data_IF_599647209340
#
_entry.id   IF_599647209340
#
_cell.length_a   1.000
_cell.length_b   1.000
_cell.length_c   1.000
_cell.angle_alpha   90.00
_cell.angle_beta   90.00
_cell.angle_gamma   90.00
#
_symmetry.space_group_name_H-M   'P 1'
#
loop_
_entity.id
_entity.type
_entity.pdbx_description
1 polymer ?
#
# COMPACT_ATOMS: atom_id res chain seq x y z
N UNK A 1 40.87 -16.03 9.35
CA UNK A 1 39.58 -16.05 8.00
C UNK A 1 38.28 -16.87 8.97
N UNK A 2 37.84 -17.52 9.81
CA UNK A 2 36.88 -17.87 11.00
C UNK A 2 36.32 -16.84 11.40
N UNK A 3 37.59 -16.35 12.09
CA UNK A 3 37.27 -15.21 13.32
C UNK A 3 36.78 -14.19 12.60
N UNK A 4 37.04 -14.16 11.76
CA UNK A 4 36.02 -12.88 10.68
C UNK A 4 34.57 -12.77 10.32
N UNK A 5 34.76 -14.21 9.24
CA UNK A 5 33.31 -14.72 8.82
C UNK A 5 32.57 -14.92 10.75
N UNK A 6 33.06 -15.28 11.95
CA UNK A 6 32.04 -14.97 12.90
C UNK A 6 31.68 -13.48 13.61
N UNK A 7 32.76 -12.55 13.28
CA UNK A 7 32.24 -11.33 13.68
C UNK A 7 31.43 -10.71 12.50
N UNK A 8 31.44 -11.15 11.24
CA UNK A 8 30.91 -10.55 10.03
C UNK A 8 29.13 -10.74 10.42
N UNK A 9 28.92 -12.55 10.85
CA UNK A 9 27.38 -12.96 11.04
C UNK A 9 27.41 -12.23 12.81
N UNK A 10 28.11 -11.77 13.55
CA UNK A 10 27.72 -11.20 14.76
C UNK A 10 27.29 -9.97 14.62
N UNK A 11 27.83 -8.78 13.44
CA UNK A 11 27.03 -7.63 13.45
C UNK A 11 26.13 -7.27 12.37
N UNK A 12 26.19 -8.42 11.35
CA UNK A 12 24.48 -8.44 10.99
C UNK A 12 23.35 -8.68 11.49
N UNK A 13 23.50 -9.51 12.81
CA UNK A 13 22.50 -10.02 13.69
C UNK A 13 22.45 -8.98 14.21
N UNK A 14 24.00 -7.75 14.75
CA UNK A 14 23.28 -6.94 16.17
C UNK A 14 22.66 -5.91 15.33
N UNK A 15 23.02 -5.40 13.78
CA UNK A 15 21.93 -4.22 13.32
C UNK A 15 20.96 -4.69 13.07
N UNK A 16 20.76 -6.23 12.88
CA UNK A 16 18.97 -6.35 13.07
C UNK A 16 18.39 -6.30 14.35
N UNK A 17 18.96 -6.26 15.16
CA UNK A 17 18.34 -6.33 16.95
C UNK A 17 17.81 -5.04 17.08
N UNK A 18 18.62 -3.82 16.52
CA UNK A 18 18.92 -2.82 16.89
C UNK A 18 17.90 -2.03 15.64
N UNK A 19 17.34 -2.43 14.72
CA UNK A 19 16.49 -2.15 13.50
C UNK A 19 14.94 -2.40 14.27
N UNK A 20 14.35 -0.98 15.08
CA UNK A 20 13.17 -1.33 15.46
C UNK A 20 11.58 -1.24 14.28
N UNK A 21 12.05 -1.15 13.35
CA UNK A 21 11.02 -1.70 12.01
C UNK A 21 10.17 -2.47 12.07
N UNK A 22 8.72 -2.52 11.98
CA UNK A 22 7.55 -3.42 11.96
C UNK A 22 8.02 -4.19 10.72
N UNK A 23 8.38 -5.11 10.37
CA UNK A 23 8.62 -5.61 8.82
C UNK A 23 7.80 -7.33 9.10
N UNK A 24 6.34 -7.58 9.57
CA UNK A 24 5.70 -8.62 9.43
C UNK A 24 4.41 -8.06 10.16
N UNK A 25 3.06 -8.68 9.30
CA UNK A 25 2.03 -8.39 9.78
C UNK A 25 1.61 -9.02 10.97
N UNK A 26 2.01 -9.91 11.60
CA UNK A 26 1.96 -10.45 12.74
C UNK A 26 2.44 -9.70 13.42
N UNK A 27 4.02 -9.13 13.64
CA UNK A 27 4.26 -7.92 14.49
C UNK A 27 3.27 -6.44 14.54
N UNK A 28 2.87 -5.96 13.60
CA UNK A 28 2.07 -5.02 13.55
C UNK A 28 0.94 -6.11 14.34
N UNK A 29 0.34 -7.11 14.30
CA UNK A 29 -0.99 -6.87 14.75
C UNK A 29 -1.07 -7.16 16.44
N UNK A 30 0.17 -7.71 16.75
CA UNK A 30 0.89 -7.97 18.40
C UNK A 30 0.95 -6.88 18.97
N UNK A 31 1.91 -5.88 18.26
CA UNK A 31 1.73 -4.48 18.90
C UNK A 31 0.94 -3.54 19.36
N UNK A 32 0.11 -3.55 18.00
CA UNK A 32 -1.13 -2.64 17.69
C UNK A 32 -2.24 -2.53 18.30
N UNK A 33 -2.72 -3.88 18.58
CA UNK A 33 -4.04 -5.31 18.95
C UNK A 33 -5.21 -5.02 18.47
N UNK A 34 -4.85 -4.45 16.81
CA UNK A 34 -5.49 -3.75 15.80
C UNK A 34 -5.99 -4.94 15.03
N UNK A 35 -6.82 -5.02 13.89
CA UNK A 35 -7.14 -6.24 13.04
C UNK A 35 -5.99 -5.36 11.72
N UNK A 36 -5.73 -5.88 10.92
CA UNK A 36 -4.88 -5.70 9.61
C UNK A 36 -5.76 -5.83 8.58
N UNK A 37 -6.28 -5.22 7.82
CA UNK A 37 -7.06 -4.05 6.60
C UNK A 37 -6.75 -4.89 5.88
N UNK A 38 -5.27 -4.73 5.32
CA UNK A 38 -4.63 -5.08 4.31
C UNK A 38 -2.69 -4.39 4.08
N UNK A 39 -2.43 -5.20 3.12
CA UNK A 39 -1.11 -4.98 3.13
C UNK A 39 -0.86 -4.40 1.67
N UNK A 40 -0.33 -3.12 1.32
CA UNK A 40 -0.22 -2.63 -0.30
C UNK A 40 1.43 -2.94 -0.15
N UNK A 41 1.33 -3.63 -1.61
CA UNK A 41 3.44 -3.82 -2.21
C UNK A 41 3.39 -2.52 -2.38
N UNK A 42 4.56 -2.55 -2.37
CA UNK A 42 5.32 -0.96 -3.04
C UNK A 42 5.58 -2.06 -4.84
N UNK A 43 5.00 -0.01 -5.38
CA UNK A 43 5.26 -0.53 -7.12
C UNK A 43 6.41 -0.82 -7.48
N UNK A 44 6.49 -2.14 -7.99
CA UNK A 44 8.04 -3.12 -8.71
C UNK A 44 7.90 -4.22 -7.75
N UNK A 45 7.49 -4.13 -6.78
CA UNK A 45 8.13 -5.61 -5.48
C UNK A 45 7.40 -6.57 -6.11
N UNK A 46 8.81 -7.60 -6.31
CA UNK A 46 8.36 -8.75 -6.63
C UNK A 46 7.08 -9.37 -5.63
N UNK A 47 6.00 -9.96 -6.07
CA UNK A 47 5.27 -10.32 -5.38
C UNK A 47 5.50 -12.06 -4.35
N UNK A 48 5.96 -11.12 -3.08
CA UNK A 48 6.32 -12.14 -1.88
C UNK A 48 5.30 -11.76 -0.60
N UNK A 49 4.87 -11.35 -0.56
CA UNK A 49 3.73 -10.39 0.39
C UNK A 49 2.49 -10.69 0.23
N UNK A 50 1.60 -11.59 1.13
CA UNK A 50 0.18 -11.64 1.54
C UNK A 50 -1.14 -12.11 0.61
N UNK A 51 -0.67 -11.58 -0.61
CA UNK A 51 -1.80 -11.84 -1.65
C UNK A 51 -1.20 -12.92 -2.26
N UNK A 52 -2.01 -14.13 -2.95
CA UNK A 52 -1.13 -15.01 -3.35
C UNK A 52 -1.64 -14.78 -5.02
N UNK A 53 -0.74 -14.44 -5.56
CA UNK A 53 -0.36 -14.73 -6.68
C UNK A 53 1.27 -15.59 -6.79
N UNK A 54 0.17 -16.98 -7.02
CA UNK A 54 1.97 -18.40 -6.57
C UNK A 54 2.12 -18.27 -7.90
N UNK A 55 4.05 -17.62 -7.74
CA UNK A 55 5.16 -17.95 -8.73
C UNK A 55 5.54 -18.69 -9.08
N UNK A 56 4.27 -19.98 -9.27
CA UNK A 56 4.39 -21.42 -9.54
C UNK A 56 4.26 -21.72 -11.23
N UNK A 57 4.51 -21.10 -11.99
CA UNK A 57 4.47 -21.04 -13.60
C UNK A 57 5.70 -21.27 -13.71
N UNK A 58 6.29 -22.35 -13.97
CA UNK A 58 7.22 -23.06 -14.94
C UNK A 58 7.16 -22.80 -16.09
N UNK A 59 6.29 -21.95 -16.83
CA UNK A 59 6.57 -21.11 -17.69
C UNK A 59 7.20 -20.20 -18.18
N UNK A 60 8.10 -20.24 -19.53
CA UNK A 60 9.12 -19.01 -19.52
C UNK A 60 8.20 -17.50 -20.27
N UNK A 61 7.29 -17.77 -20.95
CA UNK A 61 6.19 -16.70 -21.75
C UNK A 61 5.65 -15.59 -20.20
N UNK A 62 5.06 -16.25 -19.39
CA UNK A 62 4.27 -15.78 -18.37
C UNK A 62 5.39 -14.96 -17.51
N UNK A 63 6.41 -15.04 -17.43
CA UNK A 63 7.79 -14.39 -16.73
C UNK A 63 7.84 -13.16 -17.33
N UNK A 64 7.92 -12.94 -18.51
CA UNK A 64 8.00 -11.96 -19.42
C UNK A 64 6.83 -11.15 -19.15
N UNK A 65 5.52 -11.54 -19.28
CA UNK A 65 4.30 -10.41 -18.88
C UNK A 65 4.25 -10.29 -18.18
N UNK A 66 4.61 -10.69 -16.89
CA UNK A 66 4.84 -10.26 -15.02
C UNK A 66 6.06 -8.98 -15.08
N UNK A 67 7.04 -9.80 -15.89
CA UNK A 67 8.10 -8.54 -15.49
C UNK A 67 7.89 -7.39 -15.88
N UNK A 68 6.68 -7.47 -17.22
CA UNK A 68 6.67 -6.06 -17.89
C UNK A 68 5.40 -5.35 -17.49
N UNK A 69 4.60 -6.17 -16.47
CA UNK A 69 3.30 -5.26 -15.59
C UNK A 69 4.22 -4.61 -14.11
N UNK A 70 5.33 -5.57 -14.02
CA UNK A 70 6.15 -4.99 -12.80
C UNK A 70 6.46 -4.00 -12.97
N UNK A 71 7.05 -3.81 -13.86
CA UNK A 71 7.85 -2.45 -14.22
C UNK A 71 7.28 -1.37 -15.05
N UNK A 72 5.81 -1.59 -15.49
CA UNK A 72 4.84 -0.47 -15.71
C UNK A 72 4.10 0.15 -14.25
N UNK A 73 4.07 -0.75 -13.62
CA UNK A 73 3.53 -0.56 -12.00
C UNK A 73 4.90 0.31 -11.32
N UNK A 74 5.90 0.44 -11.11
CA UNK A 74 7.25 0.65 -10.89
C UNK A 74 7.53 2.07 -12.03
N UNK A 75 6.58 2.32 -13.19
CA UNK A 75 6.99 3.74 -13.65
C UNK A 75 5.52 4.61 -13.15
N UNK A 76 4.59 3.91 -12.73
CA UNK A 76 3.65 4.74 -12.36
C UNK A 76 3.35 5.39 -11.21
N UNK A 77 3.11 6.83 -11.12
CA UNK A 77 2.63 7.39 -9.58
C UNK A 77 1.84 6.03 -8.67
N UNK A 78 2.36 6.38 -7.58
CA UNK A 78 1.84 5.15 -6.46
C UNK A 78 0.48 5.91 -6.42
N UNK A 79 0.00 7.05 -6.52
CA UNK A 79 -1.23 7.77 -5.85
C UNK A 79 -2.64 7.15 -7.12
N UNK A 80 -2.08 7.18 -8.19
CA UNK A 80 -3.14 6.66 -9.46
C UNK A 80 -3.27 5.89 -10.10
N UNK A 81 -1.69 4.96 -9.28
CA UNK A 81 -2.28 3.37 -9.83
C UNK A 81 -3.33 2.50 -9.92
N UNK A 82 -4.28 2.44 -9.19
CA UNK A 82 -6.00 2.19 -9.20
C UNK A 82 -6.77 2.46 -10.26
N UNK A 83 -6.47 3.63 -10.88
CA UNK A 83 -6.89 4.61 -11.92
C UNK A 83 -6.06 4.22 -13.22
N UNK A 84 -4.79 3.83 -13.07
CA UNK A 84 -4.09 4.05 -14.35
C UNK A 84 -3.96 2.44 -14.71
N UNK A 85 -3.94 1.23 -13.69
CA UNK A 85 -3.06 0.41 -13.81
C UNK A 85 -4.46 -0.64 -12.89
N UNK A 86 -5.76 -0.29 -13.52
CA UNK A 86 -6.89 -1.05 -12.77
C UNK A 86 -6.51 -2.59 -12.43
N UNK A 87 -5.76 -3.40 -13.12
CA UNK A 87 -5.63 -5.24 -13.27
C UNK A 87 -4.32 -5.19 -12.60
N UNK A 88 -3.50 -3.89 -12.56
CA UNK A 88 -2.07 -4.38 -11.41
C UNK A 88 -2.38 -5.28 -10.00
N UNK A 89 -1.42 -5.65 -9.47
CA UNK A 89 -1.49 -6.41 -8.57
C UNK A 89 -1.72 -5.60 -6.85
N UNK A 90 -1.34 -4.16 -7.13
CA UNK A 90 -1.35 -3.26 -6.14
C UNK A 90 -3.16 -2.84 -5.99
N UNK A 91 -3.30 -2.53 -8.05
CA UNK A 91 -5.10 -2.63 -7.64
C UNK A 91 -5.84 -3.50 -7.22
N UNK A 92 -5.56 -4.92 -7.10
CA UNK A 92 -6.51 -5.76 -6.39
C UNK A 92 -6.51 -5.94 -5.22
N UNK A 93 -5.38 -5.44 -4.33
CA UNK A 93 -4.59 -4.97 -2.78
C UNK A 93 -5.56 -3.83 -2.16
N UNK A 94 -5.51 -3.24 -3.28
CA UNK A 94 -6.87 -2.01 -2.88
C UNK A 94 -7.99 -2.32 -2.76
N UNK A 95 -8.97 -3.63 -3.68
CA UNK A 95 -10.18 -4.13 -3.88
C UNK A 95 -10.27 -5.30 -2.72
N UNK A 96 -8.94 -5.59 -2.50
CA UNK A 96 -9.43 -6.62 -0.92
C UNK A 96 -9.55 -5.38 0.49
N UNK A 97 -8.71 -4.50 0.35
CA UNK A 97 -9.09 -3.57 1.49
C UNK A 97 -10.02 -3.08 1.49
N UNK A 98 -10.79 -2.58 0.26
CA UNK A 98 -12.78 -2.64 0.05
C UNK A 98 -12.94 -3.26 0.70
N UNK A 99 -13.21 -4.47 0.26
CA UNK A 99 -13.86 -5.77 0.67
C UNK A 99 -13.73 -5.80 2.26
N UNK A 100 -12.58 -6.07 2.70
CA UNK A 100 -12.30 -6.05 4.23
C UNK A 100 -12.89 -4.76 5.37
N UNK A 101 -12.97 -3.76 4.39
CA UNK A 101 -13.34 -2.35 4.95
C UNK A 101 -14.97 -3.13 5.11
N UNK A 102 -15.70 -3.24 3.92
CA UNK A 102 -16.67 -3.78 4.09
C UNK A 102 -17.56 -4.68 5.15
N UNK A 103 -16.59 -6.01 5.41
CA UNK A 103 -16.63 -6.73 6.05
C UNK A 103 -16.70 -6.34 7.83
N UNK A 104 -15.54 -5.31 7.86
CA UNK A 104 -15.30 -4.64 9.16
C UNK A 104 -16.45 -4.12 9.71
N UNK A 105 -17.32 -3.43 9.12
CA UNK A 105 -18.43 -3.37 9.67
C UNK A 105 -19.62 -3.48 8.99
N UNK A 106 -20.14 -4.79 8.92
CA UNK A 106 -21.41 -5.61 8.55
C UNK A 106 -22.71 -5.19 9.31
N UNK A 107 -22.65 -4.65 10.29
CA UNK A 107 -23.73 -3.65 11.20
C UNK A 107 -24.08 -2.54 10.69
N UNK A 108 -22.90 -1.75 10.14
CA UNK A 108 -23.33 -0.47 9.92
C UNK A 108 -22.93 0.16 8.95
N UNK A 109 -23.30 0.93 7.60
CA UNK A 109 -23.11 1.32 6.54
C UNK A 109 -21.49 2.65 6.70
N UNK A 110 -20.21 2.31 6.59
CA UNK A 110 -18.94 3.29 6.18
C UNK A 110 -19.23 4.45 5.80
N UNK A 111 -19.57 5.72 6.45
CA UNK A 111 -20.16 6.72 5.89
C UNK A 111 -18.58 7.55 5.69
N UNK A 112 -17.54 8.08 6.75
CA UNK A 112 -17.09 8.41 6.79
C UNK A 112 -15.59 7.47 7.82
N UNK A 113 -14.50 7.71 6.84
CA UNK A 113 -13.08 7.32 7.04
C UNK A 113 -11.99 8.48 6.92
N UNK A 114 -10.96 7.90 8.38
CA UNK A 114 -10.23 9.20 8.33
C UNK A 114 -8.97 8.26 7.72
N UNK A 115 -8.15 8.82 7.08
CA UNK A 115 -6.73 7.90 6.79
C UNK A 115 -5.57 9.31 7.32
N UNK A 116 -4.67 8.27 8.07
CA UNK A 116 -3.54 8.84 9.10
C UNK A 116 -2.19 8.04 9.26
N UNK A 117 -1.44 8.42 9.28
CA UNK A 117 -0.03 8.07 9.98
C UNK A 117 0.76 8.29 10.75
N UNK A 118 1.75 7.48 11.48
CA UNK A 118 2.29 7.81 12.63
C UNK A 118 3.38 8.81 12.71
N UNK A 119 3.91 9.18 10.68
CA UNK A 119 5.06 9.99 10.37
C UNK A 119 4.40 10.11 9.76
N UNK A 120 5.87 11.14 8.62
CA UNK A 120 5.19 11.88 7.30
C UNK A 120 5.92 10.60 6.38
N UNK A 121 5.17 10.90 5.27
CA UNK A 121 6.19 9.44 3.77
C UNK A 121 5.54 8.12 4.75
N UNK A 122 4.96 7.50 5.23
CA UNK A 122 4.00 6.10 5.38
C UNK A 122 3.13 6.42 4.10
N UNK A 123 2.59 6.91 3.69
CA UNK A 123 1.74 6.77 2.10
C UNK A 123 0.46 7.05 2.46
N UNK A 124 0.05 7.69 3.21
CA UNK A 124 -1.16 8.09 3.93
C UNK A 124 -2.17 8.40 2.60
N UNK A 125 -1.63 9.32 2.26
CA UNK A 125 -2.42 10.10 0.66
C UNK A 125 -2.43 9.56 0.06
N UNK A 126 -1.41 8.45 -0.48
CA UNK A 126 -1.43 7.34 -1.55
C UNK A 126 -2.32 6.41 -1.70
N UNK A 127 -2.52 5.99 -0.36
CA UNK A 127 -3.52 5.05 0.69
C UNK A 127 -5.33 5.56 0.23
N UNK A 128 -5.51 6.98 0.43
CA UNK A 128 -6.56 7.53 0.60
C UNK A 128 -6.90 8.09 -0.47
N UNK A 129 -6.20 8.65 -1.47
CA UNK A 129 -6.27 8.00 -2.93
C UNK A 129 -7.09 6.88 -3.97
N UNK A 130 -5.83 6.15 -4.00
CA UNK A 130 -6.43 5.25 -4.21
C UNK A 130 -7.21 4.45 -3.36
N UNK A 131 -7.97 4.15 -2.50
CA UNK A 131 -8.97 3.94 -1.95
C UNK A 131 -9.89 4.48 -2.39
N UNK A 132 -10.21 5.70 -2.18
CA UNK A 132 -11.35 6.90 -2.81
C UNK A 132 -11.92 6.45 -4.42
N UNK A 133 -10.69 5.80 -5.16
CA UNK A 133 -10.77 6.00 -6.20
C UNK A 133 -11.03 4.03 -6.86
N UNK A 134 -10.58 3.43 -5.86
CA UNK A 134 -11.16 2.05 -5.62
C UNK A 134 -12.92 1.80 -5.25
N UNK A 135 -13.14 2.45 -3.84
CA UNK A 135 -14.34 2.62 -4.02
C UNK A 135 -15.34 3.34 -4.80
N UNK A 136 -15.10 4.52 -5.51
CA UNK A 136 -15.79 5.42 -6.76
C UNK A 136 -15.95 3.79 -7.86
N UNK A 137 -14.55 3.51 -8.34
CA UNK A 137 -14.44 2.34 -9.45
C UNK A 137 -15.97 0.81 -8.68
N UNK A 138 -15.71 0.80 -7.53
CA UNK A 138 -17.12 -0.24 -7.03
C UNK A 138 -17.87 0.55 -7.17
N UNK A 139 -18.76 1.35 -7.66
CA UNK A 139 -20.21 2.20 -7.51
C UNK A 139 -20.44 2.96 -6.39
N UNK A 140 -19.43 3.53 -5.30
CA UNK A 140 -20.23 3.96 -4.55
C UNK A 140 -19.85 5.56 -4.61
N UNK A 141 -20.83 6.45 -4.13
CA UNK A 141 -20.50 7.99 -3.98
C UNK A 141 -19.35 8.25 -3.37
N UNK A 142 -18.38 8.77 -3.82
CA UNK A 142 -17.32 8.71 -2.52
C UNK A 142 -16.90 10.20 -2.83
N UNK A 143 -16.61 11.37 -1.44
CA UNK A 143 -16.13 12.27 -1.21
C UNK A 143 -14.40 12.01 -0.59
N UNK A 144 -13.92 12.36 -1.80
CA UNK A 144 -11.98 12.60 -0.70
C UNK A 144 -11.53 14.13 -0.33
N UNK A 145 -11.60 14.35 0.86
CA UNK A 145 -11.25 15.70 1.15
C UNK A 145 -9.57 15.51 1.82
N UNK A 146 -8.95 16.29 1.52
CA UNK A 146 -7.44 16.73 2.03
C UNK A 146 -7.96 17.35 3.18
N UNK A 147 -7.37 17.26 4.56
CA UNK A 147 -7.30 17.30 6.00
C UNK A 147 -6.02 17.42 6.38
N UNK A 148 -5.15 17.73 5.51
CA UNK A 148 -3.57 17.81 5.77
C UNK A 148 -3.12 19.36 5.56
N UNK A 149 -3.32 20.08 6.23
CA UNK A 149 -3.53 21.84 6.05
C UNK A 149 -1.86 22.20 5.93
N UNK A 150 -0.79 21.33 6.04
CA UNK A 150 0.36 21.95 6.19
C UNK A 150 0.82 21.43 5.24
N UNK A 151 0.60 20.16 4.18
CA UNK A 151 0.96 20.13 2.72
C UNK A 151 0.05 19.88 2.16
N UNK A 152 -1.14 20.13 1.90
CA UNK A 152 -1.86 19.69 0.67
C UNK A 152 -1.22 19.15 -0.04
N UNK A 153 -1.58 17.92 -1.02
CA UNK A 153 -0.97 17.10 -1.88
C UNK A 153 -2.34 16.55 -2.92
N UNK A 154 -3.20 16.47 -2.76
CA UNK A 154 -3.97 15.81 -3.46
C UNK A 154 -4.77 16.72 -4.32
N UNK A 155 -4.70 17.92 -4.92
CA UNK A 155 -5.29 18.23 -5.56
C UNK A 155 -4.00 18.84 -6.70
N UNK A 156 -2.81 18.86 -6.15
CA UNK A 156 -1.67 18.45 -7.16
C UNK A 156 -1.44 17.31 -7.70
N UNK A 157 -2.08 16.32 -7.58
CA UNK A 157 -1.81 14.60 -7.42
C UNK A 157 -2.99 14.73 -9.11
N UNK A 158 -4.37 15.50 -8.75
CA UNK A 158 -5.56 15.42 -9.50
C UNK A 158 -4.96 16.64 -10.77
N UNK A 159 -4.37 17.23 -10.67
CA UNK A 159 -4.14 18.36 -11.17
C UNK A 159 -5.47 19.20 -11.27
N UNK A 160 -5.86 19.52 -10.18
CA UNK A 160 -6.74 20.98 -9.72
C UNK A 160 -6.49 21.80 -9.48
N UNK A 161 -6.66 22.93 -9.70
CA UNK A 161 -7.04 24.21 -8.97
C UNK A 161 -6.93 24.14 -7.47
N UNK A 162 -6.37 24.34 -6.21
CA UNK A 162 -6.46 24.35 -4.73
C UNK A 162 -7.60 25.17 -4.44
N UNK A 163 -8.35 26.38 -4.58
CA UNK A 163 -9.44 27.68 -4.79
C UNK A 163 -10.94 26.88 -5.80
N UNK A 164 -11.88 27.19 -4.97
CA UNK A 164 -12.28 27.10 -3.75
C UNK A 164 -11.78 26.08 -3.22
N UNK A 165 -11.08 25.33 -2.13
CA UNK A 165 -10.83 24.55 -1.11
C UNK A 165 -11.10 24.97 0.58
N UNK A 166 -10.52 23.68 0.99
CA UNK A 166 -10.83 23.82 3.00
C UNK A 166 -9.56 25.12 3.08
N UNK A 167 -8.73 24.69 2.26
CA UNK A 167 -7.77 26.14 2.19
C UNK A 167 -7.14 26.85 1.26
#
# INVERSE_FOLDING_TARGET
LISGLIFGIGLAFFSEYGDKTIKTEDEAKKLLNLPILGVIPRPGAPGRYGYGYSYLSSQKKKRKEIRASILQESKTPIELITRDLPTSHISEAYRALVTNLQFAEIDRKLKTLVVTSSIPLEGKTSVAINLAITLARAGEKVLLADADLRLPKIHKVFKLDAAPGLT
#
